data_IF_676985717585
#
_entry.id   IF_676985717585
#
_cell.length_a   1.000
_cell.length_b   1.000
_cell.length_c   1.000
_cell.angle_alpha   90.00
_cell.angle_beta   90.00
_cell.angle_gamma   90.00
#
_symmetry.space_group_name_H-M   'P 1'
#
loop_
_entity.id
_entity.type
_entity.pdbx_description
1 polymer ?
#
# COMPACT_ATOMS: atom_id res chain seq x y z
N UNK A 1 -32.94 43.14 -21.80
CA UNK A 1 -31.54 43.57 -21.00
C UNK A 1 -31.99 42.71 -19.37
N UNK A 2 -30.59 42.02 -19.53
CA UNK A 2 -30.62 41.43 -17.74
C UNK A 2 -29.94 40.16 -17.69
N UNK A 3 -28.91 40.87 -17.73
CA UNK A 3 -27.78 39.65 -17.95
C UNK A 3 -27.37 38.85 -16.80
N UNK A 4 -26.71 37.44 -16.75
CA UNK A 4 -26.42 36.50 -16.09
C UNK A 4 -25.88 36.44 -14.92
N UNK A 5 -26.37 35.39 -14.20
CA UNK A 5 -25.03 35.34 -12.55
C UNK A 5 -25.12 33.54 -13.47
N UNK A 6 -24.19 33.09 -13.07
CA UNK A 6 -23.59 31.58 -13.30
C UNK A 6 -23.38 31.33 -12.01
N UNK A 7 -23.35 30.42 -11.28
CA UNK A 7 -23.22 29.81 -9.83
C UNK A 7 -21.36 29.95 -10.13
N UNK A 8 -20.44 30.55 -8.59
CA UNK A 8 -19.17 29.68 -8.73
C UNK A 8 -19.94 28.56 -8.72
N UNK A 9 -18.97 27.72 -9.55
CA UNK A 9 -18.51 26.29 -9.14
C UNK A 9 -17.69 26.47 -7.60
N UNK A 10 -18.82 25.87 -6.75
CA UNK A 10 -17.89 25.36 -5.52
C UNK A 10 -16.73 24.94 -5.78
N UNK A 11 -15.70 24.94 -5.23
CA UNK A 11 -14.29 24.65 -5.31
C UNK A 11 -14.40 23.81 -3.66
N UNK A 12 -14.95 22.03 -4.26
CA UNK A 12 -14.81 21.34 -2.79
C UNK A 12 -13.28 21.38 -2.81
N UNK A 13 -12.75 21.44 -1.45
CA UNK A 13 -11.26 21.12 -1.33
C UNK A 13 -11.15 19.55 -1.62
N UNK A 14 -11.07 18.64 -2.18
CA UNK A 14 -11.15 17.17 -3.03
C UNK A 14 -9.93 17.10 -1.40
N UNK A 15 -10.18 16.65 -0.39
CA UNK A 15 -9.77 16.18 1.13
C UNK A 15 -8.14 15.31 0.55
N UNK A 16 -7.50 15.98 0.59
CA UNK A 16 -6.23 15.65 0.40
C UNK A 16 -5.82 14.03 0.40
N UNK A 17 -6.32 13.10 -0.24
CA UNK A 17 -5.79 11.58 0.26
C UNK A 17 -6.55 10.96 0.84
N UNK A 18 -7.94 10.79 0.30
CA UNK A 18 -8.91 9.94 1.22
C UNK A 18 -8.36 8.57 1.04
N UNK A 19 -8.48 7.65 2.49
CA UNK A 19 -7.83 6.63 2.06
C UNK A 19 -9.12 5.51 1.57
N UNK A 20 -7.95 4.86 0.20
CA UNK A 20 -8.32 3.81 -0.16
C UNK A 20 -8.63 2.26 0.83
N UNK A 21 -10.61 1.87 0.56
CA UNK A 21 -10.91 1.15 2.02
C UNK A 21 -11.62 0.10 1.35
N UNK A 22 -11.23 -1.28 1.92
CA UNK A 22 -12.48 -2.30 1.67
C UNK A 22 -12.66 -2.81 2.83
N UNK A 23 -13.89 -3.86 3.09
CA UNK A 23 -14.33 -4.46 3.75
C UNK A 23 -14.78 -5.88 3.14
N UNK A 24 -14.72 -6.73 3.44
CA UNK A 24 -14.61 -8.47 3.31
C UNK A 24 -14.20 -8.18 2.08
N UNK A 25 -12.88 -7.91 1.53
CA UNK A 25 -12.75 -7.64 -0.02
C UNK A 25 -11.16 -7.54 -0.18
N UNK A 26 -10.68 -7.52 -1.04
CA UNK A 26 -9.36 -7.40 -1.62
C UNK A 26 -8.86 -5.73 -2.51
N UNK A 27 -7.80 -5.05 -1.95
CA UNK A 27 -7.55 -4.11 -3.03
C UNK A 27 -5.70 -4.81 -3.66
N UNK A 28 -5.79 -4.77 -4.81
CA UNK A 28 -4.14 -4.89 -5.23
C UNK A 28 -4.00 -3.93 -6.04
N UNK A 29 -2.47 -3.65 -5.82
CA UNK A 29 -1.66 -2.81 -6.56
C UNK A 29 -1.04 -3.16 -7.34
N UNK A 30 -0.50 -3.98 -8.08
CA UNK A 30 0.48 -4.44 -9.42
C UNK A 30 0.67 -4.08 -10.23
N UNK A 31 1.56 -4.56 -11.05
CA UNK A 31 2.10 -4.07 -12.60
C UNK A 31 2.95 -2.51 -12.33
N UNK A 32 3.06 -1.64 -13.10
CA UNK A 32 3.22 -0.50 -13.68
C UNK A 32 1.92 0.45 -13.24
N UNK A 33 2.89 1.24 -12.62
CA UNK A 33 1.88 2.26 -11.91
C UNK A 33 3.08 3.05 -10.58
N UNK A 34 2.26 4.33 -10.86
CA UNK A 34 3.49 5.48 -9.88
C UNK A 34 2.92 5.30 -8.87
N UNK A 35 3.98 5.26 -7.86
CA UNK A 35 3.90 5.04 -6.20
C UNK A 35 3.61 6.26 -5.67
N UNK A 36 2.41 7.17 -4.86
CA UNK A 36 2.35 8.12 -4.41
C UNK A 36 3.81 8.55 -3.52
N UNK A 37 4.03 9.87 -3.09
CA UNK A 37 4.76 9.71 -1.79
C UNK A 37 4.09 8.99 -0.40
N UNK A 38 2.43 9.55 -0.68
CA UNK A 38 1.62 8.90 -0.06
C UNK A 38 0.56 8.24 0.15
N UNK A 39 0.30 7.46 0.77
CA UNK A 39 -1.07 6.55 0.18
C UNK A 39 -1.35 5.68 1.61
N UNK A 40 -2.55 6.11 1.93
CA UNK A 40 -3.40 5.44 3.21
C UNK A 40 -4.42 4.30 2.69
N UNK A 41 -4.69 3.61 3.62
CA UNK A 41 -5.59 2.39 3.06
C UNK A 41 -6.28 1.79 4.54
N UNK A 42 -7.41 1.71 4.39
CA UNK A 42 -7.96 1.40 5.68
C UNK A 42 -8.87 -0.07 5.20
N UNK A 43 -8.80 -1.11 6.27
CA UNK A 43 -9.01 -2.38 5.71
C UNK A 43 -10.00 -3.24 6.90
N UNK A 44 -10.95 -3.87 6.50
CA UNK A 44 -11.53 -4.60 7.53
C UNK A 44 -12.16 -6.02 7.27
N UNK A 45 -11.08 -6.93 7.84
CA UNK A 45 -11.71 -7.97 7.51
C UNK A 45 -11.29 -8.56 5.76
N UNK A 46 -10.14 -7.51 5.39
CA UNK A 46 -9.91 -7.35 3.73
C UNK A 46 -8.42 -7.65 3.75
N UNK A 47 -7.78 -7.90 2.40
CA UNK A 47 -6.44 -8.02 1.99
C UNK A 47 -6.05 -7.00 1.19
N UNK A 48 -4.71 -6.28 1.41
CA UNK A 48 -4.09 -5.57 0.62
C UNK A 48 -3.06 -6.31 0.43
N UNK A 49 -2.70 -6.27 -0.87
CA UNK A 49 -1.67 -6.48 -1.86
C UNK A 49 -0.72 -5.31 -2.88
N UNK A 50 0.16 -5.38 -2.62
CA UNK A 50 0.93 -4.51 -3.13
C UNK A 50 2.03 -5.00 -3.84
N UNK A 51 2.63 -4.52 -4.90
CA UNK A 51 3.79 -5.11 -5.68
C UNK A 51 4.29 -3.75 -6.11
N UNK A 52 5.60 -3.97 -5.57
CA UNK A 52 6.56 -2.50 -6.13
C UNK A 52 7.35 -2.73 -7.14
N UNK A 53 7.49 -4.12 -7.41
CA UNK A 53 8.80 -4.45 -8.28
C UNK A 53 8.75 -4.01 -9.86
N UNK A 54 7.19 -3.50 -10.16
CA UNK A 54 7.07 -2.92 -11.38
C UNK A 54 7.14 -1.86 -11.27
N UNK A 55 6.64 -1.09 -10.23
CA UNK A 55 6.38 0.19 -9.60
C UNK A 55 6.95 1.54 -9.95
N UNK A 56 6.97 2.67 -9.95
CA UNK A 56 7.78 3.62 -10.00
C UNK A 56 7.77 4.61 -8.82
N UNK A 57 8.57 4.85 -8.05
CA UNK A 57 8.65 5.56 -7.40
C UNK A 57 8.20 7.39 -7.09
N UNK A 58 7.18 7.98 -6.93
CA UNK A 58 7.13 9.34 -7.17
C UNK A 58 8.04 10.36 -5.91
N UNK A 59 8.51 9.76 -4.62
CA UNK A 59 9.50 9.97 -4.60
C UNK A 59 10.79 9.24 -3.51
N UNK A 60 11.54 9.44 -3.13
CA UNK A 60 12.38 9.04 -2.53
C UNK A 60 12.27 7.91 -0.98
N UNK A 61 11.44 9.00 -1.12
CA UNK A 61 10.76 8.17 0.34
C UNK A 61 9.07 8.16 -0.11
N UNK A 62 8.43 6.97 0.28
CA UNK A 62 7.33 6.60 -0.16
C UNK A 62 6.51 6.35 1.18
N UNK A 63 6.03 6.83 1.92
CA UNK A 63 4.71 6.21 2.99
C UNK A 63 3.67 5.54 2.78
N UNK A 64 3.41 4.87 3.40
CA UNK A 64 2.10 3.54 3.12
C UNK A 64 1.68 3.54 4.73
N UNK A 65 0.56 4.19 5.09
CA UNK A 65 -0.18 4.26 5.85
C UNK A 65 -1.40 3.33 6.60
N UNK A 66 -1.45 2.58 6.69
CA UNK A 66 -2.65 1.16 7.02
C UNK A 66 -3.21 1.20 8.13
N UNK A 67 -4.45 1.37 8.62
CA UNK A 67 -5.75 0.78 9.43
C UNK A 67 -5.88 -0.86 9.03
N UNK A 68 -5.42 -1.52 9.48
CA UNK A 68 -5.42 -3.16 9.50
C UNK A 68 -6.25 -3.32 10.89
N UNK A 69 -7.56 -3.90 10.27
CA UNK A 69 -8.31 -4.66 11.28
C UNK A 69 -9.11 -6.37 10.69
N UNK A 70 -8.51 -7.30 11.70
CA UNK A 70 -9.02 -8.68 11.10
C UNK A 70 -8.53 -9.02 9.38
N UNK A 71 -7.13 -8.42 8.95
CA UNK A 71 -7.11 -8.43 7.86
C UNK A 71 -5.67 -8.93 7.31
N UNK A 72 -5.18 -9.32 5.79
CA UNK A 72 -3.66 -9.48 5.57
C UNK A 72 -3.69 -8.15 4.75
N UNK A 73 -2.18 -7.99 4.53
CA UNK A 73 -1.30 -7.34 3.81
C UNK A 73 0.25 -7.81 3.72
N UNK A 74 0.10 -7.64 1.87
CA UNK A 74 1.55 -8.45 1.21
C UNK A 74 2.12 -7.30 0.64
N UNK A 75 2.67 -6.63 1.55
CA UNK A 75 3.98 -5.74 0.37
C UNK A 75 5.75 -6.61 0.21
N UNK A 76 4.93 -6.51 -1.41
CA UNK A 76 6.78 -6.95 -2.33
C UNK A 76 6.97 -6.03 -2.49
N UNK A 77 8.54 -5.68 -2.20
CA UNK A 77 9.82 -4.99 -2.44
C UNK A 77 10.46 -5.58 -3.70
N UNK A 78 10.94 -5.14 -4.81
CA UNK A 78 12.46 -5.22 -5.10
C UNK A 78 13.88 -5.20 -4.50
N UNK A 79 14.99 -6.05 -4.87
CA UNK A 79 15.73 -6.17 -3.74
C UNK A 79 16.41 -4.43 -3.93
N UNK A 80 17.22 -4.31 -2.90
CA UNK A 80 17.92 -3.19 -2.07
C UNK A 80 16.57 -2.08 -1.67
N UNK A 81 15.31 -2.00 -2.27
CA UNK A 81 14.76 -1.19 -1.13
C UNK A 81 14.65 -1.11 0.19
N UNK A 82 14.31 -0.30 0.86
CA UNK A 82 14.89 0.04 2.09
C UNK A 82 13.45 -0.43 3.04
N UNK A 83 12.71 -1.04 3.33
CA UNK A 83 11.57 -0.81 4.34
C UNK A 83 11.58 -1.20 5.92
N UNK A 84 10.88 0.11 6.15
CA UNK A 84 10.83 0.77 7.53
C UNK A 84 9.53 0.63 8.00
N UNK A 85 9.29 -0.18 9.23
CA UNK A 85 8.05 -0.51 9.46
C UNK A 85 7.47 -0.49 11.24
N UNK A 86 6.67 0.79 10.94
CA UNK A 86 6.34 1.77 11.96
C UNK A 86 5.32 1.58 12.54
N UNK A 87 4.34 0.65 12.24
CA UNK A 87 3.04 0.31 12.56
C UNK A 87 3.00 0.41 14.51
N UNK A 88 2.21 1.37 15.05
CA UNK A 88 2.28 1.44 16.31
C UNK A 88 1.56 0.89 17.40
N UNK A 89 0.26 0.15 16.72
CA UNK A 89 -0.31 -1.16 17.64
C UNK A 89 -0.43 -2.12 16.97
N UNK A 90 -0.12 -3.49 17.40
CA UNK A 90 0.17 -4.84 16.48
C UNK A 90 -0.82 -5.85 17.47
N UNK A 91 -2.18 -5.40 18.12
CA UNK A 91 -2.66 -6.31 18.98
C UNK A 91 -3.01 -7.53 18.39
N UNK A 92 -2.56 -8.85 18.80
CA UNK A 92 -3.07 -9.82 18.09
C UNK A 92 -2.61 -10.08 16.50
N UNK A 93 -1.58 -9.38 16.06
CA UNK A 93 -0.93 -8.87 14.85
C UNK A 93 0.45 -9.81 14.57
N UNK A 94 0.79 -10.52 13.57
CA UNK A 94 1.80 -11.42 13.64
C UNK A 94 2.46 -10.10 12.27
N UNK A 95 4.10 -9.77 12.01
CA UNK A 95 4.40 -9.27 11.04
C UNK A 95 5.49 -10.40 10.75
N UNK A 96 5.97 -10.22 9.25
CA UNK A 96 6.85 -11.28 9.08
C UNK A 96 7.72 -10.17 8.01
N UNK A 97 8.80 -9.80 7.94
CA UNK A 97 9.54 -9.19 7.48
C UNK A 97 10.75 -9.58 6.60
N UNK A 98 11.46 -9.86 5.61
CA UNK A 98 11.90 -10.64 5.13
C UNK A 98 13.04 -9.76 4.00
N UNK A 99 13.29 -8.91 4.60
CA UNK A 99 13.96 -7.80 2.76
C UNK A 99 14.88 -8.07 3.05
N UNK A 100 16.05 -7.94 1.67
CA UNK A 100 16.99 -7.85 1.60
C UNK A 100 17.56 -6.50 2.20
N UNK A 101 19.18 -6.35 1.69
CA UNK A 101 20.02 -5.41 2.49
C UNK A 101 19.41 -4.06 1.54
N UNK A 102 19.63 -3.08 2.53
CA UNK A 102 19.15 -1.70 1.53
C UNK A 102 20.26 -1.21 0.75
N UNK A 103 20.37 -0.40 -0.10
CA UNK A 103 21.33 -0.25 -1.52
C UNK A 103 21.21 1.30 -1.31
N UNK A 104 22.35 2.02 -0.93
CA UNK A 104 22.70 3.35 -1.01
C UNK A 104 21.94 3.93 -2.39
N UNK A 105 20.92 4.86 -2.15
CA UNK A 105 20.17 6.31 -3.01
C UNK A 105 18.88 5.03 -3.41
N UNK A 106 18.53 3.36 -2.85
CA UNK A 106 16.97 3.21 -3.41
C UNK A 106 16.25 3.52 -2.51
N UNK A 107 14.79 3.83 -3.19
CA UNK A 107 13.80 4.93 -2.51
C UNK A 107 13.46 3.50 -0.99
N UNK A 108 12.82 4.56 -0.18
CA UNK A 108 12.82 3.62 0.98
C UNK A 108 10.89 4.08 0.97
N UNK A 109 10.44 2.49 1.65
CA UNK A 109 9.34 2.74 2.38
C UNK A 109 8.81 2.44 3.54
N UNK A 110 7.94 3.73 4.06
CA UNK A 110 7.97 3.80 5.39
C UNK A 110 6.11 3.00 5.29
N UNK A 111 6.29 1.55 6.15
CA UNK A 111 4.63 1.09 6.68
C UNK A 111 4.55 2.13 7.79
N UNK A 112 3.48 2.82 8.34
CA UNK A 112 3.27 3.18 9.48
C UNK A 112 1.37 3.02 9.60
N UNK A 113 0.52 3.25 10.66
CA UNK A 113 -0.60 3.21 10.97
C UNK A 113 -0.50 2.16 11.50
N UNK A 114 -1.84 1.70 12.08
CA UNK A 114 -2.53 0.33 13.26
C UNK A 114 -2.72 -0.56 13.08
N UNK A 115 -2.39 -1.75 13.35
CA UNK A 115 -3.26 -3.18 13.13
C UNK A 115 -3.58 -4.20 14.26
N UNK A 116 -4.39 -4.67 14.19
CA UNK A 116 -5.44 -5.03 15.07
C UNK A 116 -5.93 -6.46 14.45
N UNK A 117 -6.08 -7.42 15.11
CA UNK A 117 -5.92 -9.00 14.40
C UNK A 117 -5.45 -9.43 12.90
N UNK A 118 -4.04 -8.78 12.93
CA UNK A 118 -3.98 -8.91 11.30
C UNK A 118 -2.67 -9.54 11.38
N UNK A 119 -2.55 -9.49 9.78
CA UNK A 119 -1.61 -10.18 9.60
C UNK A 119 -0.29 -9.74 9.20
N UNK A 120 0.82 -8.75 8.68
CA UNK A 120 1.94 -8.17 7.92
C UNK A 120 3.11 -8.96 6.90
N UNK A 121 2.74 -9.32 5.67
CA UNK A 121 4.42 -9.73 5.28
C UNK A 121 4.61 -8.40 4.54
N UNK A 122 5.90 -8.46 4.65
CA UNK A 122 7.06 -7.64 3.22
C UNK A 122 7.76 -9.01 3.33
N UNK A 123 8.03 -8.74 1.89
CA UNK A 123 9.23 -9.84 1.32
C UNK A 123 9.57 -8.94 -0.15
N UNK A 124 10.65 -9.34 0.22
CA UNK A 124 11.83 -8.85 -1.14
C UNK A 124 11.74 -9.95 -2.20
N UNK A 125 11.58 -10.07 -3.99
CA UNK A 125 11.09 -10.67 -4.33
C UNK A 125 11.87 -10.05 -5.83
N UNK A 126 12.69 -10.61 -7.05
CA UNK A 126 13.21 -9.97 -8.08
C UNK A 126 12.16 -9.65 -8.98
N UNK A 127 12.31 -8.90 -10.06
CA UNK A 127 11.38 -8.43 -10.70
C UNK A 127 10.27 -9.10 -11.54
N UNK A 128 11.20 -10.57 -11.93
CA UNK A 128 10.71 -11.55 -12.80
C UNK A 128 10.82 -12.88 -12.21
N UNK A 129 11.08 -13.10 -10.84
CA UNK A 129 10.12 -13.88 -9.62
C UNK A 129 8.90 -14.16 -9.93
N UNK A 130 8.33 -15.26 -10.06
CA UNK A 130 6.90 -15.86 -9.59
C UNK A 130 6.53 -15.14 -8.47
N UNK A 131 5.79 -15.03 -7.64
CA UNK A 131 5.11 -14.84 -6.41
C UNK A 131 4.73 -15.90 -5.68
N UNK A 132 5.09 -17.25 -6.57
CA UNK A 132 4.81 -18.60 -6.02
C UNK A 132 3.53 -19.05 -5.98
N UNK A 133 3.50 -20.12 -5.31
CA UNK A 133 2.33 -21.01 -4.73
C UNK A 133 0.91 -19.65 -4.50
N UNK A 134 1.19 -18.46 -3.62
CA UNK A 134 0.13 -17.90 -3.44
C UNK A 134 -0.32 -16.92 -4.89
N UNK A 135 0.48 -16.82 -6.03
CA UNK A 135 -0.60 -16.59 -7.21
C UNK A 135 -1.46 -17.83 -7.92
N UNK A 136 -0.94 -19.48 -7.50
CA UNK A 136 -1.92 -20.07 -7.93
C UNK A 136 -3.25 -20.11 -6.75
N UNK A 137 -3.24 -19.60 -5.89
CA UNK A 137 -4.20 -20.26 -4.51
C UNK A 137 -5.31 -19.02 -4.66
N UNK A 138 -4.92 -17.64 -5.13
CA UNK A 138 -5.60 -16.58 -5.17
C UNK A 138 -5.79 -15.81 -6.66
N UNK A 139 -5.29 -16.74 -7.37
CA UNK A 139 -5.36 -15.96 -9.19
C UNK A 139 -6.15 -16.99 -9.84
N UNK A 140 -7.14 -17.64 -9.76
CA UNK A 140 -7.88 -18.64 -9.99
C UNK A 140 -9.11 -18.18 -10.84
N UNK A 141 -8.99 -17.44 -12.06
CA UNK A 141 -9.48 -17.58 -13.56
C UNK A 141 -10.07 -16.07 -13.17
#
# INVERSE_FOLDING_TARGET
MGGHLSQPQQFSPQPANQPEQSTMGTIKKTGEWAVPAYSAYKLNGSDLHIDLRKATAAAPVVTIDITMNMSATTLVVPPGVHVDVQIANKNWSEFHVDTSAPIPGAPRVVLTGVSRASTLKVITKSPNEPLGFWEQMFGGR
#
